data_IF_324158904187
#
_entry.id   IF_324158904187
#
_cell.length_a   1.000
_cell.length_b   1.000
_cell.length_c   1.000
_cell.angle_alpha   90.00
_cell.angle_beta   90.00
_cell.angle_gamma   90.00
#
_symmetry.space_group_name_H-M   'P 1'
#
loop_
_entity.id
_entity.type
_entity.pdbx_description
1 polymer ?
#
# COMPACT_ATOMS: atom_id res chain seq x y z
N UNK A 1 -7.92 -8.69 -40.95
CA UNK A 1 -6.62 -8.55 -40.23
C UNK A 1 -5.99 -7.00 -39.39
N UNK A 2 -6.35 -6.11 -39.92
CA UNK A 2 -6.57 -4.80 -38.48
C UNK A 2 -6.90 -4.95 -36.79
N UNK A 3 -7.90 -5.63 -37.27
CA UNK A 3 -8.77 -5.92 -36.00
C UNK A 3 -8.04 -7.12 -35.07
N UNK A 4 -7.20 -7.93 -35.41
CA UNK A 4 -6.31 -9.18 -34.96
C UNK A 4 -5.18 -8.42 -34.55
N UNK A 5 -3.97 -7.44 -35.14
CA UNK A 5 -3.13 -6.43 -34.84
C UNK A 5 -3.46 -5.63 -34.11
N UNK A 6 -5.10 -5.17 -33.51
CA UNK A 6 -5.47 -4.01 -32.67
C UNK A 6 -5.05 -5.16 -31.72
N UNK A 7 -6.06 -6.31 -31.31
CA UNK A 7 -6.47 -7.14 -30.28
C UNK A 7 -5.43 -7.37 -29.80
N UNK A 8 -3.99 -7.82 -30.45
CA UNK A 8 -2.74 -8.50 -30.13
C UNK A 8 -2.04 -7.07 -29.52
N UNK A 9 -1.58 -5.84 -30.12
CA UNK A 9 -1.19 -4.82 -29.21
C UNK A 9 -2.01 -4.39 -27.83
N UNK A 10 -2.94 -4.31 -27.45
CA UNK A 10 -3.47 -3.97 -26.51
C UNK A 10 -3.38 -5.31 -25.33
N UNK A 11 -3.82 -6.63 -25.82
CA UNK A 11 -3.24 -7.88 -25.20
C UNK A 11 -1.87 -8.14 -24.66
N UNK A 12 -1.25 -7.50 -25.51
CA UNK A 12 0.20 -7.28 -25.25
C UNK A 12 0.94 -6.37 -24.09
N UNK A 13 0.15 -4.87 -24.26
CA UNK A 13 -0.65 -3.76 -23.35
C UNK A 13 -0.74 -4.05 -21.80
N UNK A 14 -1.31 -4.80 -21.80
CA UNK A 14 -2.05 -5.52 -20.51
C UNK A 14 -1.43 -6.46 -19.85
N UNK A 15 -0.27 -7.29 -20.77
CA UNK A 15 0.73 -8.30 -20.15
C UNK A 15 1.50 -7.40 -19.05
N UNK A 16 2.04 -6.34 -20.56
CA UNK A 16 3.33 -5.92 -19.48
C UNK A 16 2.72 -5.04 -18.00
N UNK A 17 1.56 -4.28 -18.16
CA UNK A 17 1.14 -3.42 -17.27
C UNK A 17 0.83 -4.56 -16.17
N UNK A 18 0.36 -5.65 -15.93
CA UNK A 18 0.18 -6.87 -15.08
C UNK A 18 1.59 -7.55 -14.54
N UNK A 19 2.78 -7.41 -15.23
CA UNK A 19 4.01 -8.01 -14.43
C UNK A 19 4.88 -6.77 -14.09
N UNK A 20 4.16 -5.61 -14.63
CA UNK A 20 4.75 -4.45 -13.67
C UNK A 20 4.50 -3.99 -11.84
N UNK A 21 3.03 -4.08 -12.47
CA UNK A 21 2.06 -4.05 -10.96
C UNK A 21 2.62 -5.36 -10.25
N UNK A 22 2.84 -6.59 -10.52
CA UNK A 22 3.40 -7.52 -10.14
C UNK A 22 4.89 -7.38 -9.28
N UNK A 23 5.59 -6.87 -10.31
CA UNK A 23 6.91 -6.62 -9.94
C UNK A 23 7.20 -5.34 -8.61
N UNK A 24 6.21 -4.34 -9.07
CA UNK A 24 6.44 -3.18 -8.50
C UNK A 24 5.58 -3.53 -6.82
N UNK A 25 4.71 -4.59 -6.69
CA UNK A 25 4.03 -5.17 -5.62
C UNK A 25 5.24 -5.77 -4.84
N UNK A 26 6.07 -6.97 -5.36
CA UNK A 26 6.89 -7.82 -5.23
C UNK A 26 8.28 -7.10 -4.39
N UNK A 27 8.60 -6.49 -5.28
CA UNK A 27 10.31 -5.94 -4.49
C UNK A 27 10.36 -5.07 -3.29
N UNK A 28 9.23 -4.09 -2.52
CA UNK A 28 9.18 -3.76 -1.55
C UNK A 28 9.31 -4.63 -0.44
N UNK A 29 8.13 -5.37 -0.80
CA UNK A 29 8.07 -6.62 -0.07
C UNK A 29 9.17 -7.62 0.13
N UNK A 30 9.90 -8.29 -0.52
CA UNK A 30 11.28 -9.18 -0.77
C UNK A 30 12.19 -8.29 -0.04
N UNK A 31 12.04 -6.93 -0.27
CA UNK A 31 13.46 -5.71 0.03
C UNK A 31 13.18 -5.60 1.66
N UNK A 32 12.00 -5.66 2.52
CA UNK A 32 11.79 -5.17 3.31
C UNK A 32 12.04 -6.88 4.30
N UNK A 33 11.51 -7.47 3.77
CA UNK A 33 11.80 -8.99 4.35
C UNK A 33 12.84 -9.55 4.60
N UNK A 34 13.90 -9.11 3.49
CA UNK A 34 14.90 -9.46 3.57
C UNK A 34 16.36 -8.56 4.39
N UNK A 35 15.92 -7.80 5.12
CA UNK A 35 16.79 -6.69 5.83
C UNK A 35 17.20 -7.45 6.71
N UNK A 36 16.76 -8.40 7.75
CA UNK A 36 17.40 -8.88 8.60
C UNK A 36 18.83 -9.94 7.96
N UNK A 37 18.24 -10.27 7.00
CA UNK A 37 19.30 -11.17 6.17
C UNK A 37 20.85 -10.38 5.95
N UNK A 38 20.00 -8.97 4.93
CA UNK A 38 21.03 -8.46 4.70
C UNK A 38 21.79 -7.53 5.75
N UNK A 39 21.80 -7.26 6.83
CA UNK A 39 22.37 -6.80 7.73
C UNK A 39 23.37 -8.00 8.00
N UNK A 40 23.33 -9.26 7.79
CA UNK A 40 24.52 -10.11 8.35
C UNK A 40 25.37 -10.07 6.99
N UNK A 41 25.29 -9.46 6.22
CA UNK A 41 26.50 -8.80 4.88
C UNK A 41 26.65 -7.21 5.69
N UNK A 42 26.43 -6.35 6.31
CA UNK A 42 27.12 -5.04 6.72
C UNK A 42 26.12 -3.99 5.94
N UNK A 43 25.03 -4.74 5.07
CA UNK A 43 24.27 -3.66 3.92
C UNK A 43 23.32 -3.46 4.85
N UNK A 44 22.90 -3.80 5.71
CA UNK A 44 21.87 -2.99 6.53
C UNK A 44 22.49 -2.83 7.83
N UNK A 45 21.32 -2.20 8.67
CA UNK A 45 22.09 -2.41 10.29
C UNK A 45 21.67 -3.25 10.79
N UNK A 46 22.76 -3.71 11.41
CA UNK A 46 22.31 -4.83 12.54
C UNK A 46 22.94 -3.95 14.38
N UNK A 47 21.75 -4.31 15.39
CA UNK A 47 22.60 -3.61 16.72
C UNK A 47 22.71 -4.59 17.35
N UNK A 48 24.03 -5.64 17.59
CA UNK A 48 24.03 -6.58 18.25
C UNK A 48 23.40 -6.68 19.81
N UNK A 49 23.40 -5.31 20.96
CA UNK A 49 23.46 -5.55 22.08
C UNK A 49 21.86 -4.52 22.56
N UNK A 50 20.70 -5.54 21.85
CA UNK A 50 19.38 -5.17 22.35
C UNK A 50 19.27 -5.10 23.93
N UNK A 51 18.38 -4.55 24.60
CA UNK A 51 17.91 -3.24 24.52
C UNK A 51 19.39 -1.84 24.56
N UNK A 52 20.11 -2.45 25.10
CA UNK A 52 21.42 -1.25 25.13
C UNK A 52 21.55 -0.37 23.94
N UNK A 53 21.06 -1.26 22.96
CA UNK A 53 20.92 -0.30 21.59
C UNK A 53 19.44 1.26 21.43
N UNK A 54 19.85 1.86 20.86
CA UNK A 54 18.51 2.46 20.46
C UNK A 54 16.80 1.94 19.77
N UNK A 55 16.18 1.47 20.87
CA UNK A 55 15.06 1.05 19.92
C UNK A 55 14.58 0.29 21.53
N UNK A 56 13.76 -0.85 20.93
CA UNK A 56 12.87 -1.53 21.87
C UNK A 56 13.04 -3.03 20.92
N UNK A 57 13.96 -3.45 20.06
CA UNK A 57 14.13 -4.38 19.50
C UNK A 57 14.24 -4.29 17.91
N UNK A 58 14.61 -5.40 16.91
CA UNK A 58 14.89 -5.02 15.46
C UNK A 58 13.54 -4.49 14.86
N UNK A 59 13.48 -3.56 14.00
CA UNK A 59 12.73 -2.85 13.40
C UNK A 59 13.47 -1.93 11.64
N UNK A 60 12.41 -2.25 10.68
CA UNK A 60 12.83 -1.91 10.18
C UNK A 60 13.50 -0.34 9.76
N UNK A 61 13.09 0.38 10.84
CA UNK A 61 13.90 1.45 10.77
C UNK A 61 15.34 1.39 11.30
N UNK A 62 15.37 0.51 12.09
CA UNK A 62 16.76 0.47 12.83
C UNK A 62 17.91 -0.46 11.26
N UNK A 63 17.12 -1.11 10.67
CA UNK A 63 17.91 -1.89 9.65
C UNK A 63 17.97 -0.71 8.54
N UNK A 64 17.56 0.24 8.57
CA UNK A 64 17.49 0.89 6.99
C UNK A 64 18.45 2.14 7.37
N UNK A 65 19.31 1.91 8.56
CA UNK A 65 20.11 3.44 8.87
C UNK A 65 21.86 3.03 8.47
N UNK A 66 21.64 2.47 7.55
CA UNK A 66 22.51 2.18 6.66
C UNK A 66 22.49 3.06 5.33
N UNK A 67 23.09 4.03 4.58
CA UNK A 67 22.68 4.96 3.22
C UNK A 67 22.07 3.75 2.65
N UNK A 68 22.89 2.79 1.53
CA UNK A 68 22.46 1.50 1.20
C UNK A 68 21.20 1.19 1.50
N UNK A 69 21.07 0.91 2.64
CA UNK A 69 19.87 0.05 3.24
C UNK A 69 18.76 1.20 2.99
N UNK A 70 18.98 2.51 3.65
CA UNK A 70 17.81 3.49 3.28
C UNK A 70 17.15 3.62 1.50
N UNK A 71 18.06 4.08 0.80
CA UNK A 71 18.24 3.96 -0.50
C UNK A 71 18.05 3.17 -0.95
N UNK A 72 18.13 1.66 -0.78
CA UNK A 72 17.13 0.17 -1.18
C UNK A 72 15.94 0.43 -1.05
N UNK A 73 15.32 0.93 0.38
CA UNK A 73 13.88 1.01 0.58
C UNK A 73 13.42 2.44 -0.41
N UNK A 74 14.06 3.35 -0.95
CA UNK A 74 13.45 4.25 -1.32
C UNK A 74 13.15 3.63 -2.78
N UNK A 75 14.36 3.09 -3.47
CA UNK A 75 14.31 2.73 -4.49
C UNK A 75 12.76 1.79 -4.98
N UNK A 76 12.98 0.44 -4.01
CA UNK A 76 12.20 -0.32 -4.23
C UNK A 76 10.76 0.38 -4.00
N UNK A 77 9.79 1.79 -2.95
CA UNK A 77 9.07 2.01 -2.86
C UNK A 77 8.57 2.91 -4.08
N UNK A 78 9.47 3.49 -4.76
CA UNK A 78 9.05 4.33 -6.02
C UNK A 78 8.06 4.28 -6.58
N UNK A 79 7.92 2.88 -7.02
CA UNK A 79 6.86 2.28 -8.31
C UNK A 79 5.35 2.48 -7.10
N UNK A 80 5.74 2.12 -6.11
CA UNK A 80 3.98 2.26 -5.19
C UNK A 80 3.49 3.48 -5.12
N UNK A 81 4.92 4.71 -4.83
CA UNK A 81 4.50 5.88 -4.21
C UNK A 81 4.08 6.48 -5.86
N UNK A 82 4.94 6.43 -6.75
CA UNK A 82 4.06 6.91 -8.11
C UNK A 82 2.54 6.40 -8.38
N UNK A 83 2.22 5.20 -8.34
CA UNK A 83 0.89 4.63 -8.11
C UNK A 83 0.14 5.11 -7.21
N UNK A 84 0.33 5.28 -6.13
CA UNK A 84 -0.54 6.28 -5.49
C UNK A 84 -0.90 7.92 -5.83
N UNK A 85 0.10 8.26 -6.38
CA UNK A 85 -0.16 9.70 -7.68
C UNK A 85 -0.75 9.33 -8.45
N UNK A 86 -0.86 8.65 -9.41
CA UNK A 86 -1.56 8.16 -10.29
C UNK A 86 -3.40 8.03 -9.81
N UNK A 87 -3.29 7.10 -9.19
CA UNK A 87 -4.60 6.48 -8.04
C UNK A 87 -4.99 7.85 -7.91
N UNK A 88 -4.48 9.09 -7.18
CA UNK A 88 -5.04 10.22 -6.68
C UNK A 88 -5.96 10.90 -7.67
N UNK A 89 -4.82 10.97 -9.22
CA UNK A 89 -5.32 11.54 -10.33
C UNK A 89 -6.55 11.37 -10.48
N UNK A 90 -6.80 10.03 -10.24
CA UNK A 90 -7.91 9.32 -11.13
C UNK A 90 -9.35 10.27 -10.17
N UNK A 91 -8.91 9.42 -8.78
CA UNK A 91 -9.98 9.96 -7.67
C UNK A 91 -10.14 11.49 -7.86
N UNK A 92 -9.98 12.32 -7.97
CA UNK A 92 -9.45 13.75 -8.10
C UNK A 92 -10.10 14.73 -7.08
N UNK A 93 -9.83 14.25 -5.82
CA UNK A 93 -10.60 14.74 -4.65
C UNK A 93 -9.15 15.36 -3.93
N UNK A 94 -9.69 16.71 -3.30
CA UNK A 94 -8.86 17.17 -2.50
C UNK A 94 -8.58 16.56 -1.46
N UNK A 95 -9.24 15.88 -0.92
CA UNK A 95 -8.72 15.08 0.19
C UNK A 95 -7.59 14.15 -0.19
N UNK A 96 -7.55 12.89 -1.17
CA UNK A 96 -7.00 12.51 -1.57
C UNK A 96 -5.55 12.92 -1.96
N UNK A 97 -5.38 14.17 -2.40
CA UNK A 97 -3.74 14.86 -2.75
C UNK A 97 -3.34 15.58 -1.33
N UNK A 98 -4.32 15.78 -0.35
CA UNK A 98 -3.72 16.08 1.10
C UNK A 98 -2.99 15.48 1.75
N UNK A 99 -3.67 14.18 1.80
CA UNK A 99 -3.16 13.04 2.44
C UNK A 99 -2.05 12.56 1.56
N UNK A 100 -1.79 12.45 0.39
CA UNK A 100 -0.60 12.12 -0.37
C UNK A 100 0.28 13.03 -0.07
N UNK A 101 0.38 14.11 0.00
CA UNK A 101 1.23 14.93 0.00
C UNK A 101 1.94 15.05 1.13
N UNK A 102 1.18 14.92 2.52
CA UNK A 102 1.41 14.52 3.33
C UNK A 102 1.97 13.04 3.50
N UNK A 103 1.78 12.26 2.79
CA UNK A 103 2.26 10.87 2.89
C UNK A 103 3.59 10.93 2.60
N UNK A 104 4.06 11.38 1.30
CA UNK A 104 5.58 11.30 0.28
C UNK A 104 6.58 12.45 1.39
N UNK A 105 5.88 13.45 2.27
CA UNK A 105 6.41 14.09 2.89
C UNK A 105 7.20 14.03 4.24
N UNK A 106 6.20 13.10 4.71
CA UNK A 106 6.74 12.17 6.15
C UNK A 106 7.73 11.58 5.78
N UNK A 107 7.48 10.65 4.59
CA UNK A 107 7.46 9.66 3.97
C UNK A 107 9.39 9.92 3.50
N UNK A 108 9.36 10.49 3.11
CA UNK A 108 10.77 11.45 2.53
C UNK A 108 11.48 11.77 3.65
N UNK A 109 10.87 12.17 4.75
CA UNK A 109 11.82 12.81 6.25
C UNK A 109 12.12 11.77 6.71
N UNK A 110 11.13 10.57 7.31
CA UNK A 110 11.19 9.06 7.86
C UNK A 110 12.67 8.53 6.99
N UNK A 111 13.38 8.91 5.53
CA UNK A 111 14.44 7.84 5.10
C UNK A 111 15.09 9.21 5.29
N UNK A 112 15.40 10.78 5.37
CA UNK A 112 16.27 11.29 5.66
C UNK A 112 17.06 11.63 7.48
N UNK A 113 15.97 11.04 7.76
CA UNK A 113 16.29 11.41 9.52
C UNK A 113 16.14 9.87 10.35
N UNK A 114 17.84 9.31 10.26
CA UNK A 114 17.44 7.97 10.91
C UNK A 114 17.52 8.09 12.71
N UNK A 115 16.85 7.14 12.51
CA UNK A 115 16.82 7.09 13.79
C UNK A 115 17.53 7.01 15.22
N UNK A 116 18.86 6.53 14.68
CA UNK A 116 20.01 6.76 15.60
C UNK A 116 20.34 8.26 15.75
N UNK A 117 19.91 9.28 14.51
CA UNK A 117 21.08 10.58 14.72
C UNK A 117 19.58 11.42 15.71
N UNK A 118 18.19 11.32 15.20
CA UNK A 118 17.02 12.46 15.82
C UNK A 118 15.89 11.43 15.71
N UNK A 119 15.98 10.45 16.86
CA UNK A 119 14.95 9.61 17.17
C UNK A 119 13.21 10.33 17.59
N UNK A 120 13.40 11.25 18.76
CA UNK A 120 12.14 11.94 18.10
C UNK A 120 11.91 12.61 16.84
N UNK A 121 12.23 12.95 16.16
CA UNK A 121 11.78 13.50 14.66
C UNK A 121 11.54 12.12 13.74
N UNK A 122 12.09 11.21 13.87
CA UNK A 122 12.36 9.75 13.52
C UNK A 122 10.99 9.57 13.78
N UNK A 123 10.30 9.20 15.04
CA UNK A 123 9.71 8.42 15.27
C UNK A 123 8.12 9.66 15.14
N UNK A 124 8.39 10.90 15.38
CA UNK A 124 6.74 12.02 14.32
C UNK A 124 6.70 11.74 12.82
N UNK A 125 7.69 11.40 12.16
CA UNK A 125 7.84 11.08 10.79
C UNK A 125 7.06 10.35 10.69
N UNK A 126 7.58 8.93 11.16
CA UNK A 126 6.91 7.78 11.01
C UNK A 126 5.40 7.50 11.28
N UNK A 127 5.39 7.95 12.76
CA UNK A 127 3.45 8.20 12.79
C UNK A 127 2.78 8.99 11.54
N UNK A 128 3.32 9.73 11.51
CA UNK A 128 2.50 11.26 10.39
C UNK A 128 2.35 10.48 9.19
N UNK A 129 3.42 9.79 8.36
CA UNK A 129 3.73 9.26 7.08
C UNK A 129 2.50 7.64 7.21
N UNK A 130 2.50 7.03 8.38
CA UNK A 130 1.47 5.62 8.53
C UNK A 130 0.17 6.46 8.69
N UNK A 131 -0.05 7.06 9.08
CA UNK A 131 -1.19 7.88 9.55
C UNK A 131 -1.91 8.26 8.37
N UNK A 132 -0.86 9.45 7.32
CA UNK A 132 -1.49 10.24 6.00
C UNK A 132 -1.79 9.16 4.98
N UNK A 133 -0.69 7.82 4.82
CA UNK A 133 -0.79 6.64 3.90
C UNK A 133 -2.11 5.80 4.45
N UNK A 134 -2.82 5.68 5.36
CA UNK A 134 -3.88 5.19 5.50
C UNK A 134 -5.01 5.84 5.89
N UNK A 135 -5.22 7.36 6.21
CA UNK A 135 -6.39 8.51 5.64
C UNK A 135 -6.28 8.20 3.90
N UNK A 136 -5.32 8.48 3.31
CA UNK A 136 -5.49 8.27 1.97
C UNK A 136 -5.72 7.15 1.63
N UNK A 137 -5.65 6.05 1.61
CA UNK A 137 -6.01 4.72 1.35
C UNK A 137 -7.76 4.75 1.81
N UNK A 138 -8.05 5.70 3.06
CA UNK A 138 -9.34 5.23 2.96
C UNK A 138 -9.93 6.28 2.27
N UNK A 139 -9.62 6.97 1.74
CA UNK A 139 -10.04 8.52 0.97
C UNK A 139 -10.55 7.40 -0.14
N UNK A 140 -9.33 6.83 -1.28
CA UNK A 140 -9.54 5.99 -2.51
C UNK A 140 -10.59 4.96 -2.70
N UNK A 141 -10.20 4.32 -1.58
CA UNK A 141 -11.19 2.88 -1.24
C UNK A 141 -12.89 3.11 -2.22
N UNK A 142 -13.13 4.53 -1.42
CA UNK A 142 -14.61 4.88 -1.46
C UNK A 142 -14.96 5.08 -3.27
N UNK A 143 -13.49 4.86 -4.29
CA UNK A 143 -13.92 5.50 -5.53
C UNK A 143 -13.45 3.99 -6.40
N UNK A 144 -12.89 2.59 -5.36
CA UNK A 144 -12.64 1.49 -5.58
C UNK A 144 -13.75 0.61 -6.42
N UNK A 145 -13.53 0.09 -7.52
CA UNK A 145 -14.34 -0.99 -8.50
C UNK A 145 -14.67 -1.70 -7.42
N UNK A 146 -15.94 -2.69 -7.43
CA UNK A 146 -16.32 -3.63 -7.13
C UNK A 146 -15.76 -4.80 -6.92
N UNK A 147 -15.15 -5.67 -7.85
CA UNK A 147 -14.70 -6.30 -8.35
C UNK A 147 -13.38 -6.63 -7.50
N UNK A 148 -12.36 -5.62 -6.91
CA UNK A 148 -11.31 -5.40 -5.77
C UNK A 148 -11.38 -4.90 -4.79
N UNK A 149 -12.80 -4.25 -4.66
CA UNK A 149 -12.89 -3.62 -3.10
C UNK A 149 -12.48 -4.35 -1.67
N UNK A 150 -13.17 -5.68 -2.06
CA UNK A 150 -12.56 -6.36 -0.86
C UNK A 150 -10.83 -6.61 -0.46
N UNK A 151 -10.57 -6.86 -1.80
CA UNK A 151 -9.08 -7.29 -1.64
C UNK A 151 -8.19 -5.68 -1.12
N UNK A 152 -8.78 -4.74 -1.50
CA UNK A 152 -8.57 -3.29 -1.40
C UNK A 152 -8.61 -3.04 -0.04
N UNK A 153 -9.84 -3.38 0.55
CA UNK A 153 -9.91 -3.34 2.41
C UNK A 153 -9.20 -3.94 2.81
N UNK A 154 -8.92 -5.76 2.30
CA UNK A 154 -7.83 -6.35 3.53
C UNK A 154 -6.70 -5.90 3.61
N UNK A 155 -6.21 -5.39 2.32
CA UNK A 155 -4.76 -4.65 2.84
C UNK A 155 -4.97 -3.21 3.70
N UNK A 156 -6.21 -2.53 3.38
CA UNK A 156 -6.26 -1.30 4.40
C UNK A 156 -6.70 -1.85 6.00
N UNK A 157 -7.38 -3.16 5.93
CA UNK A 157 -7.46 -3.27 7.76
C UNK A 157 -6.18 -4.26 7.83
N UNK A 158 -5.30 -4.85 6.93
CA UNK A 158 -3.53 -4.58 7.70
C UNK A 158 -3.35 -4.09 7.80
N UNK A 159 -3.30 -2.56 7.00
CA UNK A 159 -2.47 -1.45 7.54
C UNK A 159 -2.92 -1.18 9.02
N UNK A 160 -3.61 -0.74 9.04
CA UNK A 160 -4.94 -0.82 10.14
C UNK A 160 -4.14 -1.39 11.58
N UNK A 161 -4.54 -2.64 11.21
CA UNK A 161 -3.83 -3.78 12.43
C UNK A 161 -2.91 -3.55 12.92
N UNK A 162 -2.22 -3.37 11.45
CA UNK A 162 0.14 -3.02 12.09
C UNK A 162 0.03 -1.84 12.83
N UNK A 163 -0.76 -0.57 12.37
CA UNK A 163 -0.36 0.26 12.72
C UNK A 163 -0.92 0.42 14.05
N UNK A 164 -1.84 -0.08 14.54
CA UNK A 164 -2.45 -0.09 16.54
C UNK A 164 -1.63 -1.36 17.07
N UNK A 165 -0.90 -2.39 16.20
CA UNK A 165 -0.38 -3.35 17.06
C UNK A 165 1.29 -2.25 17.45
N UNK A 166 1.43 -1.47 16.44
CA UNK A 166 2.95 -0.84 16.67
C UNK A 166 2.58 0.48 17.67
N UNK A 167 1.48 0.73 17.65
CA UNK A 167 1.18 1.55 19.10
C UNK A 167 1.18 1.40 20.21
N UNK A 168 0.37 -0.20 20.36
CA UNK A 168 0.40 -1.34 21.58
C UNK A 168 2.17 -1.52 21.82
N UNK A 169 2.82 -1.91 21.13
CA UNK A 169 4.12 -2.24 21.39
C UNK A 169 5.14 -1.16 21.63
N UNK A 170 4.78 0.49 21.47
CA UNK A 170 5.49 1.69 21.68
C UNK A 170 4.94 1.63 23.31
N UNK A 171 3.27 1.63 23.49
CA UNK A 171 3.45 1.77 24.96
C UNK A 171 3.62 0.41 25.82
N UNK A 172 3.90 -1.05 25.20
CA UNK A 172 4.22 -1.85 26.18
C UNK A 172 5.75 -1.31 25.98
N UNK A 173 6.57 -0.79 25.34
CA UNK A 173 8.53 -0.54 25.76
C UNK A 173 8.50 0.75 26.19
N UNK A 174 7.86 1.83 26.85
CA UNK A 174 7.43 2.75 27.41
C UNK A 174 7.36 2.12 28.84
N UNK A 175 6.60 1.40 29.02
CA UNK A 175 6.28 0.87 30.40
C UNK A 175 7.26 -0.49 31.29
N UNK A 176 7.59 -1.25 30.07
CA UNK A 176 8.27 -2.06 30.57
C UNK A 176 9.41 -2.46 28.96
N UNK A 177 10.83 -1.99 29.12
CA UNK A 177 11.65 -1.95 28.40
C UNK A 177 12.32 -3.07 27.67
N UNK A 178 12.01 -4.00 28.90
CA UNK A 178 12.69 -5.13 28.55
C UNK A 178 11.67 -6.53 28.18
N UNK A 179 10.14 -6.29 28.40
CA UNK A 179 9.63 -7.14 27.97
C UNK A 179 9.71 -7.99 26.70
N UNK A 180 9.64 -6.86 25.67
CA UNK A 180 9.10 -7.11 24.23
C UNK A 180 10.42 -7.83 24.01
N UNK A 181 11.51 -7.19 24.41
CA UNK A 181 13.25 -7.82 23.88
C UNK A 181 12.72 -9.44 24.56
N UNK A 182 12.40 -9.93 25.83
CA UNK A 182 12.58 -10.87 25.90
C UNK A 182 11.29 -11.78 25.57
N UNK A 183 10.63 -11.18 24.93
CA UNK A 183 9.32 -12.60 25.24
C UNK A 183 8.95 -12.28 23.54
N UNK A 184 9.10 -11.39 22.69
CA UNK A 184 9.07 -11.09 21.48
C UNK A 184 9.83 -10.23 20.41
N UNK A 185 11.10 -10.60 20.46
CA UNK A 185 11.91 -9.18 19.94
C UNK A 185 11.82 -9.02 18.16
N UNK A 186 11.51 -9.76 18.08
CA UNK A 186 10.96 -9.64 16.27
C UNK A 186 9.58 -9.09 15.94
N UNK A 187 8.65 -8.92 17.05
CA UNK A 187 6.96 -8.46 16.64
C UNK A 187 6.80 -7.05 15.96
N UNK A 188 7.81 -5.83 16.64
CA UNK A 188 7.90 -4.55 15.92
C UNK A 188 8.21 -5.05 14.88
N UNK A 189 9.50 -5.14 14.54
CA UNK A 189 9.92 -5.41 12.89
C UNK A 189 8.60 -6.02 11.79
N UNK A 190 7.78 -7.47 12.63
CA UNK A 190 7.02 -8.13 11.39
C UNK A 190 5.56 -7.24 11.72
N UNK A 191 5.28 -6.20 12.72
CA UNK A 191 4.66 -5.46 12.62
C UNK A 191 4.54 -4.19 11.52
N UNK A 192 5.86 -3.85 11.09
CA UNK A 192 6.25 -2.79 10.61
C UNK A 192 6.34 -3.27 8.95
N UNK A 193 6.94 -4.65 8.76
CA UNK A 193 6.61 -5.38 7.53
C UNK A 193 5.63 -5.42 6.97
N UNK A 194 4.48 -6.01 7.38
CA UNK A 194 3.18 -6.35 7.29
C UNK A 194 2.62 -4.94 6.93
N UNK A 195 2.83 -3.59 7.99
CA UNK A 195 1.98 -2.62 7.72
C UNK A 195 2.40 -1.84 6.01
N UNK A 196 3.96 -1.76 6.19
CA UNK A 196 4.90 -1.58 4.81
C UNK A 196 4.36 -2.37 3.23
N UNK A 197 4.03 -3.49 3.63
CA UNK A 197 3.79 -4.28 2.44
C UNK A 197 2.32 -4.15 2.09
N UNK A 198 1.30 -3.83 2.90
CA UNK A 198 0.35 -3.45 3.05
C UNK A 198 -0.21 -2.43 2.18
N UNK A 199 1.10 -1.30 2.38
CA UNK A 199 1.25 0.16 1.90
C UNK A 199 1.86 -0.11 0.25
N UNK A 200 2.40 -1.40 0.33
CA UNK A 200 3.47 -1.44 -0.86
C UNK A 200 2.18 -1.63 -2.53
N UNK A 201 1.36 -2.75 -1.58
CA UNK A 201 0.00 -3.37 -2.62
C UNK A 201 -0.77 -2.78 -3.12
N UNK A 202 -1.47 -2.47 -1.82
CA UNK A 202 -2.64 -0.69 -2.17
C UNK A 202 -2.55 -0.40 -3.45
N UNK A 203 -1.93 0.64 -3.87
CA UNK A 203 -1.58 1.54 -4.90
C UNK A 203 -1.80 0.10 -5.88
N UNK A 204 -1.22 -0.96 -5.97
CA UNK A 204 -1.07 -2.14 -7.59
C UNK A 204 -2.48 -2.29 -7.82
N UNK A 205 -2.76 -2.66 -6.15
CA UNK A 205 -4.59 -3.37 -6.42
C UNK A 205 -5.63 -2.39 -7.01
N UNK A 206 -5.89 -1.45 -6.55
CA UNK A 206 -6.96 0.02 -6.45
C UNK A 206 -6.69 -0.05 -8.28
N UNK A 207 -7.87 0.57 -8.56
CA UNK A 207 -8.41 0.84 -9.12
C UNK A 207 -9.81 1.57 -9.82
N UNK A 208 -10.43 2.27 -10.51
CA UNK A 208 -11.32 3.28 -10.73
C UNK A 208 -12.21 2.01 -11.57
N UNK A 209 -13.01 2.07 -11.63
CA UNK A 209 -14.51 1.62 -12.38
C UNK A 209 -14.87 2.86 -12.79
N UNK A 210 -14.49 2.74 -14.49
CA UNK A 210 -14.90 3.90 -15.12
C UNK A 210 -16.17 3.24 -15.79
N UNK A 211 -17.67 3.89 -15.70
CA UNK A 211 -18.83 3.49 -15.91
C UNK A 211 -18.84 3.80 -17.59
N UNK A 212 -18.60 2.58 -17.94
CA UNK A 212 -18.64 2.01 -19.48
C UNK A 212 -17.91 3.23 -20.60
N UNK A 213 -17.11 3.05 -21.17
CA UNK A 213 -16.82 2.76 -22.70
C UNK A 213 -17.70 0.97 -22.65
N UNK A 214 -18.89 1.42 -22.94
CA UNK A 214 -19.42 0.21 -23.66
C UNK A 214 -19.47 -0.71 -24.38
N UNK A 215 -19.72 -2.04 -23.29
CA UNK A 215 -18.74 -3.36 -23.90
C UNK A 215 -19.66 -3.99 -25.15
N UNK A 216 -20.89 -2.70 -25.83
CA UNK A 216 -21.83 -3.36 -26.99
C UNK A 216 -20.60 -3.09 -27.97
N UNK A 217 -19.44 -2.63 -28.51
CA UNK A 217 -18.70 -3.09 -29.09
C UNK A 217 -17.67 -3.99 -29.17
N UNK A 218 -18.07 -5.16 -28.24
CA UNK A 218 -16.58 -6.12 -28.60
C UNK A 218 -17.23 -7.65 -28.60
N UNK A 219 -18.61 -7.41 -28.33
CA UNK A 219 -19.44 -9.07 -28.05
C UNK A 219 -20.74 -9.16 -28.48
N UNK A 220 -20.67 -8.79 -29.66
CA UNK A 220 -22.26 -9.17 -30.29
C UNK A 220 -22.13 -9.86 -31.16
N UNK A 221 -21.58 -11.26 -30.48
CA UNK A 221 -22.04 -12.86 -30.87
C UNK A 221 -23.44 -12.68 -31.45
N UNK A 222 -23.82 -12.94 -32.33
CA UNK A 222 -25.44 -13.62 -32.97
C UNK A 222 -26.06 -14.59 -31.74
N UNK A 223 -26.07 -14.37 -30.84
CA UNK A 223 -27.04 -15.17 -29.68
C UNK A 223 -28.59 -14.89 -30.18
N UNK A 224 -28.81 -16.11 -31.23
CA UNK A 224 -30.23 -16.36 -32.09
C UNK A 224 -31.43 -15.64 -30.86
N UNK A 225 -32.08 -15.16 -31.92
CA UNK A 225 -33.18 -13.82 -31.12
C UNK A 225 -34.32 -15.44 -30.88
N UNK A 226 -33.99 -16.15 -29.93
CA UNK A 226 -35.48 -16.44 -29.35
C UNK A 226 -36.13 -15.49 -28.76
N UNK A 227 -37.28 -14.59 -28.90
CA UNK A 227 -38.11 -13.61 -28.91
C UNK A 227 -38.99 -14.17 -26.97
N UNK A 228 -38.59 -13.00 -26.50
CA UNK A 228 -39.24 -13.74 -24.89
C UNK A 228 -39.87 -12.10 -24.76
N UNK A 229 -40.87 -11.92 -25.45
CA UNK A 229 -41.39 -10.91 -24.77
C UNK A 229 -42.05 -11.15 -23.16
N UNK A 230 -42.12 -10.58 -22.53
CA UNK A 230 -42.89 -10.40 -21.23
C UNK A 230 -42.93 -9.28 -20.81
N UNK A 231 -43.75 -8.67 -19.62
CA UNK A 231 -44.55 -7.54 -20.12
C UNK A 231 -43.97 -6.35 -19.13
N UNK A 232 -44.65 -5.23 -19.87
CA UNK A 232 -44.27 -3.92 -19.46
C UNK A 232 -45.05 -4.01 -17.44
N UNK A 233 -44.09 -3.70 -16.18
CA UNK A 233 -43.81 -3.67 -14.99
C UNK A 233 -43.34 -1.66 -14.93
N UNK A 234 -44.74 -1.07 -14.02
CA UNK A 234 -44.69 0.26 -14.05
C UNK A 234 -44.08 0.54 -13.21
N UNK A 235 -43.05 1.34 -13.25
CA UNK A 235 -42.23 2.48 -12.27
C UNK A 235 -42.58 2.82 -11.18
N UNK A 236 -41.84 2.20 -9.81
CA UNK A 236 -41.85 2.74 -8.85
C UNK A 236 -40.53 2.62 -8.31
N UNK A 237 -40.55 3.97 -7.60
CA UNK A 237 -38.97 4.25 -6.74
C UNK A 237 -38.47 4.97 -6.92
N UNK A 238 -38.62 6.54 -6.77
CA UNK A 238 -38.07 7.59 -6.42
C UNK A 238 -38.17 7.66 -4.91
N UNK A 239 -36.97 7.36 -4.47
CA UNK A 239 -37.17 7.85 -3.25
C UNK A 239 -36.09 7.12 -1.78
N UNK A 240 -34.88 8.05 -1.69
CA UNK A 240 -33.59 7.96 -0.28
C UNK A 240 -32.35 7.08 -1.36
N UNK A 241 -31.00 7.67 -1.54
CA UNK A 241 -30.53 8.05 -0.39
C UNK A 241 -29.63 9.04 -0.35
N UNK A 242 -29.55 10.63 0.75
CA UNK A 242 -28.60 11.22 1.05
C UNK A 242 -27.69 10.54 2.01
N UNK A 243 -26.69 10.46 1.80
CA UNK A 243 -25.58 10.39 2.64
C UNK A 243 -24.43 10.60 1.90
#
# INVERSE_FOLDING_TARGET
HLSTLLYFSAQLDMTKLAVERVAGALAPIVYVWSLPFLATTGFAHLCDGWPKCYGTGPSISSFICTPQATGGLAATYFYPCLHMWLNAQEVNSRWSRWTLVGFQLFFGMFLLCPVTKRRMLHLFCVNNFCLMGLCHYASVISRCARRRFLRCLVMLLCGCASYILLFVLAVVAVLDPTWIHEHMPYCFFLAEAIGLSSMAVFPMLWFVEHPQVDDSCVFSFPLNSTERRDPEEPATYALHTLF
#
